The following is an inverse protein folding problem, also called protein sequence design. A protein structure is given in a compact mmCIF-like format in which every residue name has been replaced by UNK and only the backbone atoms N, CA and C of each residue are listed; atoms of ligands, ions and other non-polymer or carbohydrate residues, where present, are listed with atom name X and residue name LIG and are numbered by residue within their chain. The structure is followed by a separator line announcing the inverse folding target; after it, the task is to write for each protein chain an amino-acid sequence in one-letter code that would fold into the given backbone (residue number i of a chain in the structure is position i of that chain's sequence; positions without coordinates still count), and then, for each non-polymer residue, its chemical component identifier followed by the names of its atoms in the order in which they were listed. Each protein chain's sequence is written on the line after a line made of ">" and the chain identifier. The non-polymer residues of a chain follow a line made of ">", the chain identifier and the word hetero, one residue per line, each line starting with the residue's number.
data_IF_723354324705
#
_entry.id   IF_723354324705
#
_cell.length_a   1.000
_cell.length_b   1.000
_cell.length_c   1.000
_cell.angle_alpha   90.00
_cell.angle_beta   90.00
_cell.angle_gamma   90.00
#
_symmetry.space_group_name_H-M   'P 1'
#
loop_
_entity.id
_entity.type
_entity.pdbx_description
1 polymer ?
#
# COMPACT_ATOMS: atom_id res chain seq x y z
N UNK A 1 -16.81 -3.79 -38.84
CA UNK A 1 -16.52 -3.90 -37.36
C UNK A 1 -18.05 -4.84 -37.24
N UNK A 2 -17.66 -6.11 -36.40
CA UNK A 2 -19.19 -6.56 -36.13
C UNK A 2 -20.10 -5.97 -34.75
N UNK A 3 -20.86 -5.83 -35.05
CA UNK A 3 -22.09 -5.62 -33.72
C UNK A 3 -21.86 -5.63 -32.25
N UNK A 4 -20.98 -7.02 -32.25
CA UNK A 4 -20.66 -7.38 -30.90
C UNK A 4 -19.43 -6.30 -30.52
N UNK A 5 -18.64 -6.18 -30.94
CA UNK A 5 -17.08 -5.34 -31.06
C UNK A 5 -17.83 -3.75 -30.60
N UNK A 6 -18.11 -3.63 -31.63
CA UNK A 6 -19.11 -2.23 -31.67
C UNK A 6 -19.95 -1.92 -30.21
N UNK A 7 -20.70 -2.52 -29.81
CA UNK A 7 -21.21 -2.78 -28.12
C UNK A 7 -20.40 -2.81 -26.69
N UNK A 8 -19.39 -3.48 -27.27
CA UNK A 8 -18.53 -3.56 -26.24
C UNK A 8 -17.59 -2.53 -26.07
N UNK A 9 -17.11 -1.72 -26.82
CA UNK A 9 -16.68 -0.57 -26.93
C UNK A 9 -17.47 0.24 -26.05
N UNK A 10 -18.54 0.54 -26.89
CA UNK A 10 -19.15 1.62 -26.51
C UNK A 10 -19.48 1.36 -25.05
N UNK A 11 -20.23 -0.25 -24.31
CA UNK A 11 -20.36 -0.37 -22.86
C UNK A 11 -19.27 -0.23 -21.90
N UNK A 12 -17.62 -0.34 -22.48
CA UNK A 12 -16.47 -0.34 -21.69
C UNK A 12 -16.44 1.46 -21.74
N UNK A 13 -16.59 2.17 -22.47
CA UNK A 13 -16.32 4.02 -22.64
C UNK A 13 -17.57 3.91 -21.54
N UNK A 14 -18.77 3.50 -21.69
CA UNK A 14 -19.75 3.79 -20.52
C UNK A 14 -19.70 3.26 -19.11
N UNK A 15 -18.63 2.71 -18.75
CA UNK A 15 -18.19 1.87 -17.29
C UNK A 15 -18.56 0.58 -17.26
N UNK A 16 -18.88 -0.29 -18.07
CA UNK A 16 -19.70 -1.13 -18.01
C UNK A 16 -20.73 -1.23 -17.37
N UNK A 17 -21.90 -0.90 -17.67
CA UNK A 17 -22.76 -0.46 -17.04
C UNK A 17 -24.24 -1.39 -17.47
N UNK A 18 -24.88 -1.91 -15.84
CA UNK A 18 -25.75 -2.83 -16.25
C UNK A 18 -26.85 -2.74 -17.52
N UNK A 19 -27.99 -4.08 -17.52
CA UNK A 19 -28.47 -4.37 -18.85
C UNK A 19 -29.30 -3.00 -18.75
N UNK A 20 -30.24 -2.80 -18.07
CA UNK A 20 -31.69 -1.38 -17.73
C UNK A 20 -30.73 -0.49 -18.29
N UNK A 21 -29.65 0.30 -18.09
CA UNK A 21 -28.89 1.07 -18.70
C UNK A 21 -28.55 1.12 -20.33
N UNK A 22 -28.23 0.31 -20.24
CA UNK A 22 -27.68 -0.86 -21.79
C UNK A 22 -29.00 -0.12 -22.88
N UNK A 23 -30.03 -0.98 -22.27
CA UNK A 23 -31.12 -1.06 -23.01
C UNK A 23 -32.01 0.70 -23.27
N UNK A 24 -31.71 1.50 -22.27
CA UNK A 24 -32.25 2.82 -22.50
C UNK A 24 -31.34 3.72 -23.00
N UNK A 25 -30.08 3.52 -23.23
CA UNK A 25 -29.01 4.29 -23.39
C UNK A 25 -28.37 3.72 -25.00
N UNK A 26 -28.61 2.64 -25.54
CA UNK A 26 -27.91 1.76 -26.64
C UNK A 26 -29.13 1.44 -27.77
N UNK A 27 -29.02 2.25 -28.75
CA UNK A 27 -31.07 2.30 -29.46
C UNK A 27 -29.89 1.43 -30.77
N UNK A 28 -28.72 0.95 -31.17
CA UNK A 28 -28.22 0.32 -32.17
C UNK A 28 -28.57 -1.32 -32.67
N UNK A 29 -28.48 -1.93 -31.62
CA UNK A 29 -29.45 -3.26 -31.93
C UNK A 29 -30.15 -3.23 -30.67
N UNK A 30 -30.99 -4.81 -30.78
CA UNK A 30 -32.22 -5.14 -29.98
C UNK A 30 -31.68 -5.29 -28.55
N UNK A 31 -32.82 -5.27 -27.96
CA UNK A 31 -32.31 -5.42 -26.06
C UNK A 31 -32.21 -7.09 -26.24
N UNK A 32 -32.71 -8.21 -27.04
CA UNK A 32 -32.24 -9.16 -26.79
C UNK A 32 -30.80 -9.39 -27.13
N UNK A 33 -30.09 -8.93 -27.91
CA UNK A 33 -28.74 -8.77 -28.41
C UNK A 33 -27.74 -8.54 -27.60
N UNK A 34 -28.44 -7.31 -26.86
CA UNK A 34 -27.92 -6.28 -25.40
C UNK A 34 -27.58 -7.53 -24.42
N UNK A 35 -28.49 -7.93 -24.15
CA UNK A 35 -28.66 -9.15 -23.12
C UNK A 35 -27.69 -10.29 -23.27
N UNK A 36 -27.88 -10.92 -24.45
CA UNK A 36 -27.02 -11.79 -25.01
C UNK A 36 -25.29 -11.66 -24.44
N UNK A 37 -25.41 -10.45 -25.69
CA UNK A 37 -23.75 -9.66 -25.49
C UNK A 37 -23.00 -9.59 -23.73
N UNK A 38 -24.05 -9.11 -23.53
CA UNK A 38 -23.41 -8.73 -22.03
C UNK A 38 -23.70 -9.78 -21.01
N UNK A 39 -23.84 -10.98 -20.85
CA UNK A 39 -23.80 -11.91 -20.88
C UNK A 39 -23.31 -13.01 -21.13
N UNK A 40 -22.35 -12.64 -22.38
CA UNK A 40 -21.12 -13.18 -22.71
C UNK A 40 -20.06 -12.68 -22.31
N UNK A 41 -19.95 -10.75 -22.41
CA UNK A 41 -18.60 -10.08 -21.58
C UNK A 41 -18.80 -10.32 -20.71
N UNK A 42 -19.69 -10.99 -19.52
CA UNK A 42 -19.74 -11.25 -17.90
C UNK A 42 -19.24 -12.47 -17.74
N UNK A 43 -19.56 -13.16 -18.72
CA UNK A 43 -18.99 -15.04 -18.85
C UNK A 43 -17.69 -14.99 -19.52
N UNK A 44 -17.10 -14.21 -20.34
CA UNK A 44 -15.85 -13.82 -20.70
C UNK A 44 -15.11 -13.30 -19.49
N UNK A 45 -15.33 -12.42 -18.58
CA UNK A 45 -14.86 -12.23 -17.37
C UNK A 45 -13.78 -13.28 -17.09
N UNK A 46 -12.67 -13.72 -17.51
CA UNK A 46 -12.15 -14.58 -17.37
C UNK A 46 -12.19 -14.58 -15.26
N UNK A 47 -12.31 -15.85 -14.94
CA UNK A 47 -12.59 -15.92 -13.28
C UNK A 47 -11.18 -14.97 -12.72
N UNK A 48 -11.34 -13.78 -12.43
CA UNK A 48 -10.68 -12.78 -12.09
C UNK A 48 -9.52 -13.29 -10.63
N UNK A 49 -8.38 -13.85 -10.83
CA UNK A 49 -7.71 -14.60 -10.36
C UNK A 49 -7.24 -13.75 -9.30
N UNK A 50 -7.85 -14.77 -8.09
CA UNK A 50 -7.83 -14.02 -7.08
C UNK A 50 -6.72 -13.74 -6.64
N UNK A 51 -6.24 -12.73 -5.84
CA UNK A 51 -4.90 -11.81 -5.78
C UNK A 51 -4.97 -11.79 -3.84
N UNK A 52 -3.55 -11.89 -3.41
CA UNK A 52 -3.23 -11.82 -2.00
C UNK A 52 -2.25 -10.60 -2.04
N UNK A 53 -2.34 -9.32 -1.53
CA UNK A 53 -2.15 -8.05 -1.28
C UNK A 53 -2.21 -7.80 -0.10
N UNK A 54 -0.46 -7.73 0.28
CA UNK A 54 -0.11 -7.44 2.02
C UNK A 54 -0.03 -6.19 2.22
N UNK A 55 0.21 -5.02 3.15
CA UNK A 55 0.12 -3.99 3.08
C UNK A 55 1.14 -3.93 4.38
N UNK A 56 2.20 -3.08 4.41
CA UNK A 56 3.19 -3.19 5.81
C UNK A 56 3.26 -1.85 5.61
N UNK A 57 3.66 -0.87 6.48
CA UNK A 57 3.98 0.27 6.61
C UNK A 57 4.92 1.10 7.47
N UNK A 58 6.04 1.97 7.33
CA UNK A 58 6.21 2.68 8.64
C UNK A 58 7.47 2.09 9.33
N UNK A 59 8.14 1.35 8.69
CA UNK A 59 9.78 0.92 9.18
C UNK A 59 10.59 1.05 9.92
N UNK A 60 11.12 2.44 9.56
CA UNK A 60 12.01 3.39 9.96
C UNK A 60 13.03 2.66 9.69
N UNK A 61 13.46 2.35 9.39
CA UNK A 61 14.88 1.54 9.22
C UNK A 61 16.19 2.56 9.94
N UNK A 62 16.76 2.68 10.77
CA UNK A 62 17.05 1.29 11.26
C UNK A 62 16.23 1.24 13.05
N UNK A 63 15.04 1.55 13.01
CA UNK A 63 13.88 1.58 13.98
C UNK A 63 13.16 0.71 13.61
N UNK A 64 12.86 -0.04 12.72
CA UNK A 64 12.00 -1.55 12.32
C UNK A 64 12.23 -1.85 13.72
N UNK A 65 11.41 -2.44 14.53
CA UNK A 65 10.97 -3.86 15.47
C UNK A 65 11.72 -5.02 14.53
N UNK A 66 12.48 -5.26 15.21
CA UNK A 66 13.58 -6.89 14.35
C UNK A 66 12.70 -8.00 14.22
N UNK A 67 12.04 -7.90 15.70
CA UNK A 67 11.04 -9.23 16.17
C UNK A 67 10.38 -8.96 15.04
N UNK A 68 9.06 -8.07 15.11
CA UNK A 68 7.62 -8.17 14.33
C UNK A 68 8.56 -8.09 12.89
N UNK A 69 9.51 -8.10 12.24
CA UNK A 69 10.05 -8.31 10.85
C UNK A 69 9.89 -9.60 10.91
N UNK A 70 11.22 -10.29 11.44
CA UNK A 70 11.05 -11.92 11.89
C UNK A 70 10.09 -12.82 11.93
N UNK A 71 8.65 -12.25 12.62
CA UNK A 71 7.57 -12.79 13.00
C UNK A 71 6.83 -12.68 11.41
N UNK A 72 6.97 -11.40 11.15
CA UNK A 72 5.70 -11.17 9.81
C UNK A 72 6.96 -11.92 8.52
N UNK A 73 8.04 -12.21 8.95
CA UNK A 73 8.58 -13.15 7.50
C UNK A 73 8.06 -14.93 7.74
N UNK A 74 8.09 -15.16 8.81
CA UNK A 74 7.53 -16.37 9.41
C UNK A 74 6.54 -16.29 8.41
N UNK A 75 5.01 -15.44 8.72
CA UNK A 75 4.43 -15.45 8.33
C UNK A 75 3.88 -15.35 6.22
N UNK A 76 4.79 -14.87 5.74
CA UNK A 76 5.48 -14.71 4.14
C UNK A 76 5.63 -15.67 3.88
N UNK A 77 6.44 -16.72 4.44
CA UNK A 77 6.67 -18.18 4.16
C UNK A 77 5.63 -19.18 4.36
N UNK A 78 4.41 -18.78 4.88
CA UNK A 78 3.79 -19.54 5.19
C UNK A 78 2.33 -19.58 4.17
N UNK A 79 2.39 -18.36 4.11
CA UNK A 79 0.98 -17.45 3.37
C UNK A 79 1.38 -17.23 1.97
N UNK A 80 0.67 -17.77 0.86
CA UNK A 80 1.00 -17.32 -0.24
C UNK A 80 0.65 -15.76 -0.58
N UNK A 81 1.52 -14.87 -0.85
CA UNK A 81 1.22 -13.53 -1.11
C UNK A 81 1.65 -13.23 -2.54
N UNK A 82 0.81 -12.52 -3.26
CA UNK A 82 1.26 -12.39 -4.74
C UNK A 82 1.74 -10.84 -4.60
N UNK A 83 1.57 -10.04 -3.96
CA UNK A 83 1.97 -8.51 -3.86
C UNK A 83 2.20 -8.45 -2.33
N UNK A 84 3.35 -7.60 -2.24
CA UNK A 84 3.58 -6.79 -1.08
C UNK A 84 3.88 -5.15 -1.03
N UNK A 85 3.00 -4.66 -0.48
CA UNK A 85 3.18 -3.39 -0.78
C UNK A 85 4.13 -2.58 0.72
N UNK A 86 4.60 -1.77 0.25
CA UNK A 86 5.69 -1.15 1.65
C UNK A 86 4.85 0.33 1.34
N UNK A 87 4.25 1.05 1.87
CA UNK A 87 3.19 1.84 1.91
C UNK A 87 3.97 2.91 2.78
N UNK A 88 5.32 3.35 2.29
CA UNK A 88 6.44 4.65 2.55
C UNK A 88 7.06 4.62 4.18
N UNK A 89 7.63 5.24 4.04
CA UNK A 89 8.64 5.54 5.50
C UNK A 89 9.35 4.45 5.90
N UNK A 90 9.92 3.56 4.81
CA UNK A 90 10.52 2.66 4.75
C UNK A 90 12.02 2.75 5.58
N UNK A 91 12.70 4.08 5.26
CA UNK A 91 13.90 4.45 5.70
C UNK A 91 13.12 5.64 7.14
N UNK A 92 14.26 5.84 8.20
CA UNK A 92 13.85 7.04 8.93
C UNK A 92 14.95 8.40 8.36
N UNK A 93 16.14 7.99 8.03
CA UNK A 93 16.87 9.15 6.96
C UNK A 93 17.13 10.06 8.45
N UNK A 94 17.29 9.69 9.45
CA UNK A 94 17.67 10.74 10.49
C UNK A 94 17.76 12.00 10.33
N UNK A 95 19.31 11.61 10.14
CA UNK A 95 20.88 12.67 10.06
C UNK A 95 20.36 13.32 9.20
N UNK A 96 19.14 12.88 7.54
CA UNK A 96 19.00 14.52 7.27
C UNK A 96 17.37 15.18 7.27
N UNK A 97 17.21 14.87 8.95
CA UNK A 97 15.93 15.74 8.89
C UNK A 97 15.91 16.79 9.72
N UNK A 98 15.54 17.91 9.57
CA UNK A 98 16.00 19.33 9.97
C UNK A 98 15.59 19.41 11.73
N UNK A 99 15.41 18.42 12.60
CA UNK A 99 15.60 18.37 13.56
C UNK A 99 16.37 18.28 14.48
N UNK A 100 16.91 18.75 15.60
CA UNK A 100 18.27 18.36 16.59
C UNK A 100 18.68 17.10 16.29
N UNK A 101 19.81 16.90 16.56
CA UNK A 101 20.38 15.24 16.12
C UNK A 101 21.22 15.33 17.32
N UNK A 102 20.57 14.50 18.05
CA UNK A 102 21.52 13.40 19.37
C UNK A 102 23.07 12.72 18.57
N UNK A 103 23.91 13.27 19.51
CA UNK A 103 25.23 13.15 19.33
C UNK A 103 25.66 11.46 19.64
N UNK A 104 24.86 10.91 20.71
CA UNK A 104 24.98 9.83 21.21
C UNK A 104 24.28 8.78 19.72
N UNK A 105 23.71 8.98 18.50
CA UNK A 105 23.19 8.34 18.21
C UNK A 105 24.44 7.98 17.35
N UNK A 106 24.30 6.44 16.74
CA UNK A 106 25.51 5.79 16.29
C UNK A 106 25.44 5.39 14.30
N UNK A 107 23.93 5.00 13.68
CA UNK A 107 23.70 4.52 13.05
C UNK A 107 24.01 5.76 11.47
N UNK A 108 24.49 5.51 10.80
CA UNK A 108 25.00 6.67 9.70
C UNK A 108 24.02 5.87 9.13
N UNK A 109 23.59 7.08 7.82
CA UNK A 109 23.00 7.01 6.22
C UNK A 109 23.44 5.35 5.71
N UNK A 110 24.70 5.00 5.78
CA UNK A 110 24.92 3.48 5.20
C UNK A 110 24.36 2.53 5.90
N UNK A 111 24.64 2.86 6.91
CA UNK A 111 23.77 1.85 7.90
C UNK A 111 22.57 1.48 7.64
N UNK A 112 21.77 2.89 7.32
CA UNK A 112 20.23 2.62 6.85
C UNK A 112 19.71 1.90 5.76
N UNK A 113 20.76 1.99 5.05
CA UNK A 113 20.76 1.92 3.22
C UNK A 113 20.92 0.44 3.35
N UNK A 114 22.02 -0.06 3.84
CA UNK A 114 22.81 -1.81 4.18
C UNK A 114 21.64 -2.46 4.37
N UNK A 115 21.00 -1.95 5.81
CA UNK A 115 19.75 -2.57 6.34
C UNK A 115 18.80 -2.81 6.29
N UNK A 116 18.31 -1.58 5.54
CA UNK A 116 17.27 -1.43 4.22
C UNK A 116 17.21 -2.74 2.92
N UNK A 117 18.13 -2.51 2.60
CA UNK A 117 19.07 -3.78 1.54
C UNK A 117 18.77 -5.26 1.97
N UNK A 118 19.04 -5.41 3.04
CA UNK A 118 18.99 -6.75 3.66
C UNK A 118 17.49 -7.37 4.28
N UNK A 119 16.42 -6.08 4.69
CA UNK A 119 14.93 -6.34 4.97
C UNK A 119 14.42 -6.94 3.74
N UNK A 120 14.75 -5.74 2.69
CA UNK A 120 14.05 -6.32 1.12
C UNK A 120 14.30 -7.28 0.35
N UNK A 121 15.63 -7.79 0.44
CA UNK A 121 16.07 -9.14 0.14
C UNK A 121 15.80 -10.01 0.88
N UNK A 122 15.19 -10.24 1.75
CA UNK A 122 14.69 -11.12 2.76
C UNK A 122 13.21 -11.22 2.30
N UNK A 123 12.36 -9.62 2.00
CA UNK A 123 10.64 -9.42 1.87
C UNK A 123 10.97 -10.62 -0.06
N UNK A 124 11.89 -10.23 -0.58
CA UNK A 124 12.01 -10.52 -2.01
C UNK A 124 12.25 -12.34 -1.92
N UNK A 125 12.26 -12.64 -1.41
CA UNK A 125 12.23 -14.81 -1.32
C UNK A 125 11.01 -15.08 -1.28
N UNK A 126 10.36 -14.57 -0.47
CA UNK A 126 8.45 -14.79 -0.31
C UNK A 126 7.61 -14.35 -1.25
N UNK A 127 8.06 -12.70 -1.86
CA UNK A 127 6.80 -12.09 -2.35
C UNK A 127 7.22 -11.75 -4.02
N UNK A 128 6.65 -12.58 -4.81
CA UNK A 128 7.31 -12.38 -6.20
C UNK A 128 7.15 -10.88 -6.64
N UNK A 129 5.99 -10.15 -6.29
CA UNK A 129 5.97 -8.64 -6.58
C UNK A 129 5.85 -7.73 -5.60
N UNK A 130 6.80 -6.86 -5.12
CA UNK A 130 6.59 -5.47 -4.54
C UNK A 130 6.86 -4.45 -4.77
N UNK A 131 6.15 -3.62 -4.23
CA UNK A 131 5.77 -2.22 -4.86
C UNK A 131 5.96 -1.49 -3.48
N UNK A 132 6.90 -0.38 -3.68
CA UNK A 132 7.48 0.59 -2.60
C UNK A 132 7.28 2.21 -2.87
N UNK A 133 6.37 2.52 -1.84
CA UNK A 133 5.61 3.79 -1.74
C UNK A 133 6.46 4.56 -1.17
N UNK A 134 6.89 5.51 -1.96
CA UNK A 134 7.63 6.88 -1.17
C UNK A 134 6.69 7.32 0.00
N UNK A 135 7.30 7.55 1.33
CA UNK A 135 6.99 8.35 2.15
C UNK A 135 7.72 9.64 2.84
N UNK A 136 7.16 10.41 3.95
CA UNK A 136 7.53 11.56 3.86
C UNK A 136 9.66 11.29 4.34
N UNK A 137 9.95 10.65 5.51
CA UNK A 137 10.75 10.53 6.01
C UNK A 137 11.63 9.75 4.50
N UNK A 138 11.63 9.15 3.46
CA UNK A 138 12.28 9.05 2.70
C UNK A 138 12.45 10.16 1.69
N UNK A 139 11.33 11.24 2.12
CA UNK A 139 11.69 12.23 1.02
C UNK A 139 12.90 13.49 1.39
N UNK A 140 13.16 13.09 2.83
CA UNK A 140 14.13 14.03 3.59
C UNK A 140 15.44 13.97 2.22
N UNK A 141 15.94 12.77 2.25
CA UNK A 141 17.04 12.90 0.98
C UNK A 141 16.68 13.57 -0.30
N UNK A 142 15.56 13.77 -0.84
CA UNK A 142 15.21 14.73 -2.08
C UNK A 142 15.21 16.32 -1.15
N UNK A 143 14.85 16.31 -0.41
CA UNK A 143 14.89 17.43 0.23
C UNK A 143 16.19 18.48 0.57
N UNK A 144 17.35 17.61 0.91
CA UNK A 144 18.61 17.23 1.08
C UNK A 144 19.35 18.05 -0.15
N UNK A 145 18.83 17.43 -1.61
CA UNK A 145 19.48 17.59 -2.36
C UNK A 145 19.15 18.75 -2.63
N UNK A 146 17.82 19.12 -2.79
CA UNK A 146 17.43 20.28 -3.47
C UNK A 146 18.19 21.49 -2.61
N UNK A 147 18.66 21.00 -1.62
CA UNK A 147 19.35 22.18 -0.56
C UNK A 147 20.86 22.24 -0.96
N UNK A 148 21.19 21.13 -1.72
CA UNK A 148 22.48 21.00 -2.29
C UNK A 148 22.45 20.74 -3.76
N UNK A 149 21.87 21.75 -5.04
CA UNK A 149 22.03 21.37 -6.17
C UNK A 149 23.23 20.44 -7.31
N UNK A 150 24.10 20.76 -6.32
CA UNK A 150 25.27 20.44 -7.13
C UNK A 150 25.61 18.80 -6.43
N UNK A 151 24.77 17.79 -5.67
CA UNK A 151 24.89 16.50 -5.28
C UNK A 151 23.62 16.22 -6.43
N UNK A 152 22.49 17.25 -6.31
CA UNK A 152 21.37 16.34 -6.61
C UNK A 152 21.37 16.28 -8.58
N UNK A 153 22.77 16.42 -9.08
CA UNK A 153 22.58 15.76 -10.27
C UNK A 153 23.32 14.70 -10.29
N UNK A 154 23.45 14.01 -9.38
CA UNK A 154 24.41 12.61 -9.03
C UNK A 154 23.42 11.52 -9.04
N UNK A 155 22.98 10.88 -10.05
CA UNK A 155 22.03 9.56 -10.26
C UNK A 155 22.08 8.93 -9.51
N UNK A 156 23.11 8.33 -9.20
CA UNK A 156 23.28 7.50 -7.85
C UNK A 156 22.36 7.37 -6.51
N UNK A 157 22.63 9.14 -6.24
CA UNK A 157 21.66 9.12 -4.95
C UNK A 157 20.23 9.34 -5.58
N UNK A 158 19.81 8.81 -6.05
CA UNK A 158 18.40 9.15 -6.15
C UNK A 158 17.78 7.58 -5.59
N UNK A 159 16.85 8.03 -4.55
CA UNK A 159 16.58 6.90 -3.72
C UNK A 159 16.19 5.33 -4.17
N UNK A 160 15.66 5.21 -5.52
CA UNK A 160 16.10 3.80 -6.07
C UNK A 160 16.48 3.45 -6.51
N UNK A 161 17.77 4.26 -6.86
CA UNK A 161 19.44 3.36 -7.15
C UNK A 161 20.21 3.55 -6.27
N UNK A 162 19.70 3.86 -5.09
CA UNK A 162 20.41 4.40 -3.74
C UNK A 162 20.01 2.70 -2.96
N UNK A 163 18.77 2.33 -2.79
CA UNK A 163 18.21 1.03 -2.36
C UNK A 163 19.00 -0.23 -3.51
N UNK A 164 18.81 0.35 -4.45
CA UNK A 164 19.30 -0.79 -5.83
C UNK A 164 18.19 -1.60 -6.22
N UNK A 165 16.61 -1.08 -5.97
CA UNK A 165 15.41 -1.33 -6.18
C UNK A 165 15.46 -2.38 -7.54
N UNK A 166 16.47 -1.88 -8.49
CA UNK A 166 15.88 -2.26 -9.91
C UNK A 166 16.48 -3.86 -9.88
N UNK A 167 17.69 -3.96 -9.29
CA UNK A 167 18.33 -5.11 -8.85
C UNK A 167 17.26 -5.96 -8.54
N UNK A 168 16.66 -6.04 -7.30
CA UNK A 168 15.55 -6.51 -6.47
C UNK A 168 14.26 -6.77 -7.26
N UNK A 169 14.33 -6.12 -8.45
CA UNK A 169 13.03 -6.43 -8.96
C UNK A 169 11.55 -5.43 -8.27
N UNK A 170 11.76 -4.44 -7.51
CA UNK A 170 10.87 -3.50 -6.80
C UNK A 170 10.54 -2.71 -7.64
N UNK A 171 9.41 -2.64 -7.55
CA UNK A 171 8.50 -1.39 -8.18
C UNK A 171 8.43 -0.03 -7.26
N UNK A 172 8.70 0.90 -7.69
CA UNK A 172 9.51 2.26 -6.69
C UNK A 172 8.11 3.54 -7.39
N UNK A 173 6.84 3.97 -6.56
CA UNK A 173 5.84 4.83 -6.66
C UNK A 173 6.03 6.21 -5.66
N UNK A 174 5.93 7.62 -6.73
CA UNK A 174 6.25 8.37 -5.83
C UNK A 174 4.88 9.04 -4.79
N UNK A 175 4.05 8.30 -5.08
CA UNK A 175 2.81 9.32 -4.68
C UNK A 175 2.19 7.79 -4.08
N UNK A 176 1.86 6.93 -5.05
CA UNK A 176 0.55 5.89 -4.52
C UNK A 176 0.56 4.72 -6.00
N UNK A 177 0.14 3.70 -5.75
CA UNK A 177 0.01 2.10 -6.16
C UNK A 177 -1.48 2.18 -6.05
N UNK A 178 -1.91 2.08 -7.27
CA UNK A 178 -3.45 2.26 -7.92
C UNK A 178 -3.75 0.65 -7.92
N UNK A 179 -4.35 -0.45 -7.74
CA UNK A 179 -4.44 -1.85 -8.12
C UNK A 179 -6.29 -1.52 -8.07
N UNK A 180 -6.77 -2.10 -9.47
CA UNK A 180 -7.88 -1.88 -9.80
C UNK A 180 -8.47 -0.78 -9.54
N UNK A 181 -9.71 -0.62 -8.55
CA UNK A 181 -9.94 0.50 -8.04
C UNK A 181 -9.79 1.21 -6.48
N UNK A 182 -8.75 0.20 -5.89
CA UNK A 182 -8.24 0.24 -4.56
C UNK A 182 -6.55 0.98 -4.89
N UNK A 183 -6.63 1.80 -3.85
CA UNK A 183 -5.41 3.05 -3.72
C UNK A 183 -4.64 2.73 -2.50
N UNK A 184 -3.47 2.68 -2.81
CA UNK A 184 -2.49 2.40 -1.79
C UNK A 184 -1.51 3.74 -1.45
N UNK A 185 -1.33 4.18 -0.62
CA UNK A 185 -0.39 5.36 -0.63
C UNK A 185 0.08 5.28 1.01
N UNK A 186 1.43 6.47 1.14
CA UNK A 186 1.72 6.41 2.58
C UNK A 186 0.44 7.50 3.12
N UNK A 187 -0.19 8.01 2.59
CA UNK A 187 -0.51 9.11 3.19
C UNK A 187 -0.25 10.35 3.43
N UNK A 188 -0.94 11.56 4.14
CA UNK A 188 -0.22 12.87 3.92
C UNK A 188 -0.98 13.78 4.89
N UNK A 189 -2.49 13.11 5.39
CA UNK A 189 -3.47 13.26 6.38
C UNK A 189 -3.12 12.84 7.76
N UNK A 190 -2.80 13.71 8.80
CA UNK A 190 -3.02 13.35 10.45
C UNK A 190 -3.81 13.60 11.12
N UNK A 191 -4.68 12.71 11.72
CA UNK A 191 -5.80 13.37 12.97
C UNK A 191 -5.26 12.53 14.22
N UNK A 192 -6.05 13.25 15.38
CA UNK A 192 -5.21 12.51 16.62
C UNK A 192 -5.81 10.98 17.37
N UNK A 193 -7.18 10.84 16.49
CA UNK A 193 -7.50 9.37 16.96
C UNK A 193 -7.39 8.49 15.91
N UNK A 194 -7.12 7.08 15.81
CA UNK A 194 -7.31 6.22 15.14
C UNK A 194 -8.73 5.85 14.45
N UNK A 195 -8.80 5.89 12.76
CA UNK A 195 -9.79 5.98 11.97
C UNK A 195 -10.18 7.46 11.09
N UNK A 196 -9.63 8.37 12.56
CA UNK A 196 -10.20 9.94 11.94
C UNK A 196 -9.14 10.11 10.50
N UNK A 197 -7.95 9.69 10.47
CA UNK A 197 -6.92 9.85 9.23
C UNK A 197 -7.82 9.21 7.86
N UNK A 198 -8.24 7.59 8.19
CA UNK A 198 -8.48 6.90 7.56
C UNK A 198 -9.81 7.67 6.59
N UNK A 199 -10.86 8.29 7.43
CA UNK A 199 -12.31 8.99 7.17
C UNK A 199 -12.17 9.82 6.52
N UNK A 200 -10.73 11.07 6.70
CA UNK A 200 -10.21 12.11 6.37
C UNK A 200 -10.43 11.65 4.73
N UNK A 201 -9.28 10.75 4.59
CA UNK A 201 -8.48 10.76 3.40
C UNK A 201 -9.69 10.05 2.41
N UNK A 202 -10.50 8.87 3.07
CA UNK A 202 -11.65 8.50 2.32
C UNK A 202 -12.31 9.61 1.59
N UNK A 203 -12.64 10.29 2.62
CA UNK A 203 -13.80 11.77 1.99
C UNK A 203 -13.10 12.64 0.81
N UNK A 204 -11.66 12.34 1.40
CA UNK A 204 -10.96 13.36 -0.16
C UNK A 204 -11.13 12.51 -1.03
N UNK A 205 -10.11 11.81 -1.32
CA UNK A 205 -10.31 11.14 -2.48
C UNK A 205 -11.67 9.84 -2.95
N UNK A 206 -12.78 10.36 -2.35
CA UNK A 206 -13.45 9.44 -3.09
C UNK A 206 -13.52 7.88 -3.41
N UNK A 207 -12.62 6.67 -3.22
CA UNK A 207 -12.43 5.91 -2.87
C UNK A 207 -11.85 4.70 -1.88
N UNK A 208 -11.91 3.61 -2.52
CA UNK A 208 -11.61 2.52 -1.03
C UNK A 208 -10.13 2.66 -0.69
N UNK A 209 -9.33 2.73 -0.24
CA UNK A 209 -7.72 3.25 -0.02
C UNK A 209 -7.25 2.50 1.39
N UNK A 210 -6.03 2.18 1.41
CA UNK A 210 -4.88 2.08 2.91
C UNK A 210 -3.59 2.91 2.85
N UNK A 211 -3.80 3.36 3.74
CA UNK A 211 -2.45 4.31 4.18
C UNK A 211 -1.81 3.74 5.40
N UNK A 212 0.01 3.99 5.42
CA UNK A 212 0.70 4.39 6.68
C UNK A 212 0.82 5.74 7.08
N UNK A 213 1.55 6.33 7.38
CA UNK A 213 2.13 7.61 8.00
C UNK A 213 1.64 7.71 9.82
N UNK A 214 0.18 7.30 9.68
CA UNK A 214 0.02 7.51 11.13
C UNK A 214 0.60 6.75 12.59
N UNK A 215 0.98 5.69 11.72
CA UNK A 215 0.41 4.22 12.71
C UNK A 215 0.37 3.87 13.55
N UNK A 216 -0.98 4.42 12.98
CA UNK A 216 -1.98 3.67 13.86
C UNK A 216 -2.37 2.60 13.11
N UNK A 217 -3.81 1.64 13.38
CA UNK A 217 -4.26 0.55 13.14
C UNK A 217 -5.80 0.65 13.12
N UNK A 218 -6.09 0.76 11.83
CA UNK A 218 -7.96 1.48 11.85
C UNK A 218 -9.13 1.02 10.34
N UNK A 219 -9.86 1.51 10.32
CA UNK A 219 -10.99 1.08 9.46
C UNK A 219 -11.88 1.74 9.24
N UNK A 220 -11.98 2.52 8.19
CA UNK A 220 -13.36 3.36 8.47
C UNK A 220 -13.96 3.04 7.19
N UNK A 221 -15.66 2.72 7.47
CA UNK A 221 -15.84 2.29 5.91
C UNK A 221 -17.82 3.18 6.01
N UNK A 222 -17.70 3.42 4.96
CA UNK A 222 -18.88 4.22 4.35
C UNK A 222 -19.53 3.69 3.07
N UNK A 223 -21.19 4.37 3.07
CA UNK A 223 -21.83 3.33 2.28
C UNK A 223 -23.18 4.70 1.69
N UNK A 224 -22.89 4.69 0.46
CA UNK A 224 -24.11 5.92 0.00
C UNK A 224 -24.48 5.09 -1.57
N UNK A 225 -25.41 6.38 -2.22
CA UNK A 225 -26.14 5.47 -3.38
C UNK A 225 -24.86 4.97 -4.49
N UNK A 226 -23.73 4.99 -4.32
CA UNK A 226 -22.80 4.61 -5.32
C UNK A 226 -21.88 2.98 -4.67
N UNK A 227 -22.38 2.94 -3.79
CA UNK A 227 -22.29 1.35 -3.08
C UNK A 227 -20.99 1.94 -1.54
N UNK A 228 -20.73 0.95 -1.01
CA UNK A 228 -19.33 0.67 -0.22
C UNK A 228 -17.64 0.96 -0.72
N UNK A 229 -17.51 2.01 0.12
CA UNK A 229 -16.04 2.44 0.18
C UNK A 229 -15.30 2.37 1.62
N UNK A 230 -14.17 1.74 1.52
CA UNK A 230 -13.10 1.84 2.84
C UNK A 230 -11.56 1.59 2.71
N UNK A 231 -11.51 2.89 3.95
CA UNK A 231 -10.50 3.15 3.86
C UNK A 231 -9.74 2.52 5.16
N UNK A 232 -8.53 2.63 5.43
CA UNK A 232 -7.96 1.87 6.64
C UNK A 232 -6.16 2.68 6.42
N UNK A 233 -5.97 2.38 7.79
CA UNK A 233 -4.54 3.18 8.56
C UNK A 233 -3.92 1.30 8.90
N UNK A 234 -2.92 1.33 8.25
CA UNK A 234 -2.23 0.17 8.27
C UNK A 234 -1.12 -0.22 9.71
N UNK A 235 -1.02 0.52 10.25
CA UNK A 235 -0.24 0.50 11.63
C UNK A 235 1.20 0.99 11.65
N UNK A 236 2.37 0.10 11.77
CA UNK A 236 3.66 0.15 11.70
C UNK A 236 4.21 -0.98 11.88
N UNK A 237 5.82 -1.03 11.12
CA UNK A 237 6.33 -2.20 11.69
C UNK A 237 8.16 -1.68 12.32
N UNK A 238 7.59 -0.45 13.05
CA UNK A 238 9.12 0.42 13.77
C UNK A 238 8.20 0.07 15.10
N UNK A 239 9.67 0.32 16.09
CA UNK A 239 9.72 0.27 17.54
C UNK A 239 8.95 1.30 17.95
N UNK A 240 8.02 0.78 18.90
CA UNK A 240 6.58 1.43 19.43
C UNK A 240 6.94 2.78 20.46
N UNK A 241 8.45 2.71 20.86
CA UNK A 241 8.84 3.38 21.79
C UNK A 241 10.58 3.84 21.21
N UNK A 242 10.76 4.36 20.56
CA UNK A 242 12.28 5.10 19.99
C UNK A 242 12.72 5.83 20.64
N UNK A 243 13.97 5.85 20.82
CA UNK A 243 14.87 6.96 21.93
C UNK A 243 13.98 8.29 21.99
N UNK A 244 14.01 8.40 20.58
CA UNK A 244 13.25 9.96 20.01
C UNK A 244 12.04 10.64 20.61
N UNK A 245 11.10 9.60 21.09
CA UNK A 245 9.79 9.51 21.50
C UNK A 245 9.45 10.47 23.02
N UNK A 246 8.80 10.91 23.21
CA UNK A 246 8.57 11.13 24.40
C UNK A 246 7.16 10.94 24.98
N UNK A 247 6.94 9.96 26.23
CA UNK A 247 5.95 9.87 26.28
C UNK A 247 5.28 8.28 25.59
N UNK A 248 4.12 7.71 25.52
CA UNK A 248 3.65 6.47 24.73
C UNK A 248 2.79 7.32 23.65
N UNK A 249 2.74 7.22 22.21
CA UNK A 249 2.55 7.68 21.32
C UNK A 249 1.25 6.52 21.05
N UNK A 250 -0.03 7.23 20.22
CA UNK A 250 -1.11 6.21 19.91
C UNK A 250 -0.31 5.60 18.98
N UNK A 251 0.42 4.49 18.61
CA UNK A 251 1.07 3.78 17.72
C UNK A 251 0.73 2.67 18.01
N UNK A 252 0.14 1.49 17.00
CA UNK A 252 0.14 -0.12 16.95
C UNK A 252 0.69 -0.35 15.79
N UNK A 253 1.48 -1.69 16.04
CA UNK A 253 2.32 -2.36 15.13
C UNK A 253 1.33 -3.23 14.35
N UNK A 254 1.12 -3.45 12.97
CA UNK A 254 0.23 -4.10 12.47
C UNK A 254 0.40 -4.04 10.97
N UNK A 255 -0.25 -4.72 10.18
CA UNK A 255 -0.29 -4.64 8.94
C UNK A 255 -1.84 -5.12 8.45
N UNK A 256 -1.66 -5.13 6.85
CA UNK A 256 -3.10 -5.19 6.24
C UNK A 256 -3.01 -6.34 5.15
N UNK A 257 -3.96 -6.99 5.21
CA UNK A 257 -4.15 -8.87 4.02
C UNK A 257 -5.20 -7.95 3.31
N UNK A 258 -5.48 -7.76 2.28
CA UNK A 258 -6.02 -7.74 1.21
C UNK A 258 -6.39 -8.65 0.41
N UNK A 259 -7.89 -9.93 0.33
CA UNK A 259 -7.70 -10.72 -0.76
C UNK A 259 -8.89 -10.10 -1.95
N UNK A 260 -8.36 -10.10 -2.70
CA UNK A 260 -8.94 -9.35 -4.32
C UNK A 260 -10.08 -10.39 -4.98
N UNK A 261 -11.09 -10.65 -5.32
CA UNK A 261 -11.99 -11.14 -6.30
C UNK A 261 -12.43 -10.34 -7.29
N UNK A 262 -11.84 -10.18 -8.30
CA UNK A 262 -12.32 -9.22 -9.33
C UNK A 262 -11.79 -7.57 -8.77
N UNK A 263 -13.01 -6.76 -8.95
CA UNK A 263 -12.95 -5.59 -8.31
C UNK A 263 -13.55 -5.45 -6.94
N UNK A 264 -14.19 -6.82 -6.42
CA UNK A 264 -14.07 -7.11 -4.90
C UNK A 264 -12.84 -6.85 -3.93
N UNK A 265 -12.82 -6.54 -2.77
CA UNK A 265 -11.61 -6.71 -1.83
C UNK A 265 -12.40 -7.04 -0.77
N UNK A 266 -11.42 -8.16 0.29
CA UNK A 266 -11.96 -8.46 1.82
C UNK A 266 -10.66 -8.10 2.23
N UNK A 267 -11.08 -7.05 3.47
CA UNK A 267 -9.36 -6.77 4.21
C UNK A 267 -9.31 -7.16 5.72
N UNK A 268 -8.19 -8.05 6.17
CA UNK A 268 -7.93 -8.37 7.48
C UNK A 268 -6.82 -7.07 7.88
N UNK A 269 -7.56 -6.68 8.85
CA UNK A 269 -6.70 -5.64 9.72
C UNK A 269 -6.16 -6.27 11.02
N UNK A 270 -4.66 -6.84 10.69
CA UNK A 270 -4.13 -7.46 11.25
C UNK A 270 -3.09 -7.06 12.92
N UNK A 271 -3.29 -6.40 14.06
CA UNK A 271 -2.97 -5.61 14.81
C UNK A 271 -1.60 -7.22 15.41
N UNK A 272 -0.06 -7.18 15.44
CA UNK A 272 0.66 -7.17 16.24
C UNK A 272 1.20 -7.20 17.81
N UNK A 273 0.88 -7.47 18.82
CA UNK A 273 0.68 -7.68 20.22
C UNK A 273 1.72 -8.02 20.74
N UNK A 274 2.61 -7.72 21.09
CA UNK A 274 4.32 -8.28 21.56
C UNK A 274 4.63 -9.19 20.97
N UNK A 275 5.01 -9.00 19.29
CA UNK A 275 5.79 -9.56 18.80
C UNK A 275 5.14 -10.74 18.19
N UNK A 276 3.53 -10.99 18.61
CA UNK A 276 2.61 -12.04 17.73
C UNK A 276 1.61 -11.67 17.41
N UNK A 277 0.94 -12.29 16.57
CA UNK A 277 -0.56 -11.94 15.77
C UNK A 277 -1.10 -13.09 15.49
N UNK A 278 -2.40 -13.80 15.40
CA UNK A 278 -3.45 -14.87 14.44
C UNK A 278 -3.76 -14.23 13.19
N UNK A 279 -3.15 -15.15 12.26
CA UNK A 279 -3.83 -15.13 11.12
C UNK A 279 -4.78 -16.47 10.46
N UNK A 280 -6.01 -16.57 10.00
CA UNK A 280 -6.72 -17.28 10.06
C UNK A 280 -6.69 -18.27 11.75
N UNK A 281 -6.44 -19.30 11.85
CA UNK A 281 -6.52 -20.20 12.54
C UNK A 281 -4.97 -20.82 13.38
N UNK A 282 -3.66 -20.13 12.64
CA UNK A 282 -2.23 -20.29 13.09
C UNK A 282 -2.24 -18.69 13.51
N UNK A 283 -1.19 -19.10 14.72
CA UNK A 283 -0.68 -18.24 15.87
C UNK A 283 0.81 -18.00 15.36
N UNK A 284 1.12 -16.61 14.77
CA UNK A 284 2.57 -16.55 14.60
C UNK A 284 3.57 -16.07 15.76
N UNK A 285 4.46 -16.44 15.63
CA UNK A 285 5.49 -15.40 17.51
C UNK A 285 6.54 -15.61 16.97
#
# INVERSE_FOLDING_TARGET
>A
MDDKQIFYDWWKSNGCRGISYCENHYNKISHGKIRKYLKEFEGEKKESKKQRIVQINDLHIPYHDKKTIEVFVKFLKDVKVDKLIIAGDLLDFYELSTFDKDPKRKFTIQDEIDQCYEVLKEFKKYCPEIHFIKGNHCDRLRRFLWKNPSLASIKVLELPKLLNLDTLGIAYHDFEYVYRNFRFTHGTIVRQESGATAKAELLKYGSSMASGHTHRLSMFIKTDSRGTIAAYEGGCMCQLNPEYIQGVPNWQQGFLVFDFDGDRFFCQVVPILDHKFIFGQKKYQ
#
